data_IF_316095280865
#
_entry.id   IF_316095280865
#
_cell.length_a   1.000
_cell.length_b   1.000
_cell.length_c   1.000
_cell.angle_alpha   90.00
_cell.angle_beta   90.00
_cell.angle_gamma   90.00
#
_symmetry.space_group_name_H-M   'P 1'
#
loop_
_entity.id
_entity.type
_entity.pdbx_description
1 polymer ?
#
# COMPACT_ATOMS: atom_id res chain seq x y z
N UNK A 1 -9.77 2.21 -13.13
CA UNK A 1 -9.49 3.25 -12.12
C UNK A 1 -8.23 2.49 -11.13
N UNK A 2 -7.21 3.66 -10.86
CA UNK A 2 -5.94 3.01 -10.03
C UNK A 2 -6.02 3.00 -8.80
N UNK A 3 -5.97 2.00 -8.04
CA UNK A 3 -5.50 1.65 -6.51
C UNK A 3 -4.33 1.90 -5.67
N UNK A 4 -4.13 2.73 -4.98
CA UNK A 4 -2.88 2.41 -3.97
C UNK A 4 -4.20 2.33 -2.96
N UNK A 5 -3.35 0.72 -2.03
CA UNK A 5 -3.92 0.31 -1.06
C UNK A 5 -3.03 0.48 0.38
N UNK A 6 -3.06 1.60 1.36
CA UNK A 6 -2.04 1.21 2.72
C UNK A 6 -2.35 0.33 3.44
N UNK A 7 -1.68 -0.82 4.00
CA UNK A 7 -1.83 -1.89 5.07
C UNK A 7 -0.90 -2.34 5.63
N UNK A 8 -1.20 -1.71 7.26
CA UNK A 8 -0.45 -2.25 8.05
C UNK A 8 -0.43 -3.59 8.79
N UNK A 9 -1.50 -4.32 8.39
CA UNK A 9 -1.52 -5.89 9.27
C UNK A 9 -1.48 -7.24 8.31
N UNK A 10 -3.21 -7.04 8.25
CA UNK A 10 -3.30 -8.74 7.57
C UNK A 10 -4.12 -8.39 6.23
N UNK A 11 -4.30 -7.56 5.93
CA UNK A 11 -4.37 -7.01 4.55
C UNK A 11 -5.89 -7.65 4.25
N UNK A 12 -6.92 -8.16 4.87
CA UNK A 12 -8.31 -8.33 4.72
C UNK A 12 -9.00 -7.68 3.80
N UNK A 13 -9.53 -6.68 4.18
CA UNK A 13 -9.41 -5.65 3.03
C UNK A 13 -8.75 -5.34 1.31
N UNK A 14 -7.59 -5.42 1.46
CA UNK A 14 -6.85 -6.23 0.40
C UNK A 14 -7.45 -7.10 -0.49
N UNK A 15 -7.32 -7.98 0.53
CA UNK A 15 -8.16 -9.70 -0.53
C UNK A 15 -9.28 -9.15 -0.37
N UNK A 16 -9.83 -8.67 -0.43
CA UNK A 16 -11.25 -8.51 -0.59
C UNK A 16 -11.48 -7.57 -2.04
N UNK A 17 -10.72 -6.78 -2.31
CA UNK A 17 -10.53 -5.56 -3.80
C UNK A 17 -9.63 -6.65 -4.10
N UNK A 18 -8.86 -7.40 -4.00
CA UNK A 18 -8.25 -8.50 -4.93
C UNK A 18 -8.92 -9.47 -5.77
N UNK A 19 -9.54 -9.86 -4.59
CA UNK A 19 -10.97 -10.83 -5.34
C UNK A 19 -11.83 -10.45 -5.79
N UNK A 20 -12.64 -8.80 -5.61
CA UNK A 20 -13.49 -8.27 -6.28
C UNK A 20 -13.25 -8.01 -8.10
N UNK A 21 -12.07 -7.51 -8.07
CA UNK A 21 -11.14 -7.57 -9.37
C UNK A 21 -10.70 -8.60 -10.19
N UNK A 22 -10.44 -9.47 -9.24
CA UNK A 22 -10.10 -11.05 -9.68
C UNK A 22 -11.67 -11.86 -10.69
N UNK A 23 -12.66 -11.25 -9.58
CA UNK A 23 -14.21 -12.08 -10.00
C UNK A 23 -14.43 -10.52 -11.25
N UNK A 24 -14.46 -9.83 -11.49
CA UNK A 24 -14.61 -8.49 -12.75
C UNK A 24 -15.93 -8.31 -12.03
N UNK A 25 -15.89 -7.78 -10.48
CA UNK A 25 -17.07 -7.24 -10.24
C UNK A 25 -16.28 -5.57 -9.78
N UNK A 26 -15.22 -5.18 -9.33
CA UNK A 26 -14.23 -4.20 -9.86
C UNK A 26 -13.76 -4.00 -10.87
N UNK A 27 -13.78 -2.94 -11.79
CA UNK A 27 -12.97 -2.51 -12.51
C UNK A 27 -12.03 -1.46 -12.34
N UNK A 28 -10.81 -2.09 -12.13
CA UNK A 28 -9.55 -1.41 -11.44
C UNK A 28 -8.51 -2.19 -11.21
N UNK A 29 -7.11 -1.15 -10.87
CA UNK A 29 -6.26 -2.22 -11.08
C UNK A 29 -5.48 -1.64 -9.26
N UNK A 30 -4.96 -2.53 -8.50
CA UNK A 30 -4.13 -1.85 -7.51
C UNK A 30 -2.98 -1.96 -8.07
N UNK A 31 -2.47 -0.43 -8.23
CA UNK A 31 -0.90 -0.27 -8.56
C UNK A 31 -0.31 -0.39 -7.92
N UNK A 32 -0.37 -0.12 -6.29
CA UNK A 32 1.19 -0.27 -4.95
C UNK A 32 0.14 -0.36 -3.82
N UNK A 33 0.61 -1.53 -3.25
CA UNK A 33 0.25 -1.76 -1.78
C UNK A 33 1.63 -1.02 -1.02
N UNK A 34 0.96 -0.09 0.07
CA UNK A 34 2.16 0.35 0.89
C UNK A 34 1.88 -0.06 2.20
N UNK A 35 3.28 -0.46 2.97
CA UNK A 35 2.39 -0.92 4.51
C UNK A 35 3.99 -0.06 5.11
N UNK A 36 3.83 0.45 6.20
CA UNK A 36 4.69 1.26 7.31
C UNK A 36 5.14 -0.53 8.44
N UNK A 37 4.80 -1.44 8.09
CA UNK A 37 5.49 -2.71 8.99
C UNK A 37 5.91 -3.83 7.47
N UNK A 38 7.85 -4.37 7.66
CA UNK A 38 8.27 -5.01 6.55
C UNK A 38 7.50 -6.38 6.60
N UNK A 39 6.79 -7.11 7.78
CA UNK A 39 6.37 -7.97 7.89
C UNK A 39 4.92 -8.43 7.91
N UNK A 40 4.17 -7.47 7.33
CA UNK A 40 2.75 -7.29 7.00
C UNK A 40 2.07 -8.31 5.98
N UNK A 41 1.51 -8.87 6.86
CA UNK A 41 0.64 -9.80 5.59
C UNK A 41 0.07 -9.54 4.51
N UNK A 42 -0.37 -7.86 4.21
CA UNK A 42 -0.65 -7.51 3.27
C UNK A 42 0.41 -7.20 2.04
N UNK A 43 1.58 -7.64 2.38
CA UNK A 43 2.50 -7.17 1.65
C UNK A 43 3.17 -8.22 0.68
N UNK A 44 2.91 -9.48 1.44
CA UNK A 44 2.66 -11.14 1.00
C UNK A 44 1.60 -11.08 0.57
N UNK A 45 0.41 -10.79 0.92
CA UNK A 45 -0.93 -10.67 -0.49
C UNK A 45 -0.73 -10.53 -1.68
N UNK A 46 0.16 -8.79 -1.22
CA UNK A 46 0.34 -8.13 -2.84
C UNK A 46 1.37 -8.98 -3.53
N UNK A 47 2.05 -9.79 -2.76
CA UNK A 47 3.61 -10.64 -3.28
C UNK A 47 2.62 -11.70 -4.57
N UNK A 48 1.73 -12.64 -3.61
CA UNK A 48 0.85 -13.86 -3.71
C UNK A 48 0.36 -13.40 -5.25
N UNK A 49 -0.51 -12.58 -5.34
CA UNK A 49 -1.36 -11.82 -6.58
C UNK A 49 -0.21 -10.96 -7.25
N UNK A 50 0.87 -11.37 -7.53
CA UNK A 50 1.84 -10.56 -8.30
C UNK A 50 1.71 -8.72 -8.19
N UNK A 51 0.90 -8.36 -7.23
CA UNK A 51 1.39 -6.37 -6.95
C UNK A 51 2.78 -6.42 -6.52
N UNK A 52 2.61 -4.87 -6.91
CA UNK A 52 3.77 -4.31 -6.50
C UNK A 52 3.80 -3.87 -4.43
N UNK A 53 4.59 -4.23 -4.00
CA UNK A 53 3.88 -4.32 -2.45
C UNK A 53 5.56 -2.97 -1.87
N UNK A 54 4.90 -2.19 -1.35
CA UNK A 54 6.34 -1.45 -0.77
C UNK A 54 6.31 -1.15 0.50
N UNK A 55 7.41 -1.32 1.35
CA UNK A 55 7.58 -0.90 2.90
C UNK A 55 8.10 0.45 2.69
N UNK A 56 7.77 0.95 3.44
CA UNK A 56 7.79 2.29 3.57
C UNK A 56 8.47 2.10 5.32
N UNK A 57 9.19 2.30 5.91
CA UNK A 57 9.66 2.50 7.36
C UNK A 57 9.43 4.02 7.98
N UNK A 58 8.40 4.06 8.72
CA UNK A 58 7.86 5.43 9.80
C UNK A 58 9.22 6.00 10.63
N UNK A 59 9.93 4.96 11.29
CA UNK A 59 11.02 6.04 12.02
C UNK A 59 11.67 6.46 11.51
N UNK A 60 12.66 6.63 10.43
CA UNK A 60 13.20 7.63 10.11
C UNK A 60 12.78 9.22 10.48
N UNK A 61 11.18 8.99 10.18
CA UNK A 61 10.51 10.52 10.45
C UNK A 61 10.32 10.97 11.40
N UNK A 62 10.37 9.92 12.45
CA UNK A 62 9.98 10.00 14.21
C UNK A 62 10.79 11.27 14.63
N UNK A 63 11.56 11.76 13.99
CA UNK A 63 13.01 13.31 14.44
C UNK A 63 12.58 14.06 14.15
N UNK A 64 11.66 13.89 13.31
CA UNK A 64 11.30 15.61 12.85
C UNK A 64 10.34 16.35 13.34
N UNK A 65 10.44 17.45 13.43
CA UNK A 65 9.24 17.92 13.69
C UNK A 65 7.88 18.12 13.62
N UNK A 66 7.69 17.78 12.31
CA UNK A 66 6.46 17.51 11.40
C UNK A 66 6.70 16.31 11.08
N UNK A 67 6.67 15.16 11.96
CA UNK A 67 6.92 13.93 11.27
C UNK A 67 6.00 12.91 10.79
N UNK A 68 4.46 12.86 11.22
CA UNK A 68 3.20 12.89 10.73
C UNK A 68 3.32 13.30 8.63
N UNK A 69 3.69 14.80 8.58
CA UNK A 69 3.65 15.54 7.40
C UNK A 69 4.56 15.01 6.47
N UNK A 70 6.22 14.66 7.17
CA UNK A 70 6.91 14.48 6.26
C UNK A 70 6.62 12.58 5.85
N UNK A 71 5.92 11.73 6.89
CA UNK A 71 5.85 10.60 6.35
C UNK A 71 4.52 10.27 5.48
N UNK A 72 3.85 11.08 5.49
CA UNK A 72 2.68 11.59 4.50
C UNK A 72 2.89 11.56 3.41
N UNK A 73 4.12 12.71 2.87
CA UNK A 73 4.54 13.06 1.76
C UNK A 73 5.51 11.95 1.10
N UNK A 74 6.24 11.11 1.91
CA UNK A 74 6.79 10.12 1.98
C UNK A 74 5.77 8.88 1.17
N UNK A 75 4.86 8.68 1.47
CA UNK A 75 3.64 7.79 0.95
C UNK A 75 2.79 8.94 0.21
N UNK A 76 2.74 9.63 -0.34
CA UNK A 76 2.27 10.61 -1.39
C UNK A 76 3.29 10.66 -3.11
N UNK A 77 4.94 10.36 -2.56
CA UNK A 77 5.49 10.39 -3.42
C UNK A 77 5.63 8.80 -4.05
N UNK A 78 5.60 8.05 -3.10
CA UNK A 78 5.66 6.77 -3.53
C UNK A 78 3.84 6.30 -4.52
N UNK A 79 2.99 6.88 -4.08
CA UNK A 79 1.54 6.71 -4.36
C UNK A 79 1.43 7.43 -6.24
N UNK A 80 2.50 8.74 -6.34
CA UNK A 80 2.65 9.83 -8.26
C UNK A 80 3.42 9.05 -8.18
N UNK A 81 4.76 7.79 -7.74
CA UNK A 81 5.35 6.79 -8.69
C UNK A 81 4.74 5.59 -9.34
N UNK A 82 3.43 5.08 -8.96
CA UNK A 82 2.64 4.40 -9.31
C UNK A 82 1.40 4.96 -9.82
N UNK A 83 1.94 5.93 -10.43
CA UNK A 83 -0.13 6.72 -11.18
C UNK A 83 -1.04 7.39 -10.25
N UNK A 84 -1.11 7.13 -9.38
CA UNK A 84 -2.16 6.90 -7.73
C UNK A 84 -2.54 8.27 -7.88
#
# INVERSE_FOLDING_TARGET
>A
MRLGVLASGRGTNLQAIIDAIEAGTLDALIAVVVSNKKEAQALERARRHKLTGVFLDSKPFAHEANSREAYDRAILDVLKKHDV
#
